data_IF_722616548424
#
_entry.id   IF_722616548424
#
_cell.length_a   1.000
_cell.length_b   1.000
_cell.length_c   1.000
_cell.angle_alpha   90.00
_cell.angle_beta   90.00
_cell.angle_gamma   90.00
#
_symmetry.space_group_name_H-M   'P 1'
#
loop_
_entity.id
_entity.type
_entity.pdbx_description
1 polymer ?
#
# COMPACT_ATOMS: atom_id res chain seq x y z
N UNK A 1 -2.00 -12.76 8.51
CA UNK A 1 -0.85 -12.10 7.77
C UNK A 1 -0.64 -10.82 7.25
N UNK A 2 0.14 -9.92 7.95
CA UNK A 2 0.11 -8.77 7.03
C UNK A 2 1.03 -8.16 6.37
N UNK A 3 1.03 -8.04 4.55
CA UNK A 3 2.13 -7.44 3.91
C UNK A 3 2.11 -6.57 3.26
N UNK A 4 2.75 -5.55 2.57
CA UNK A 4 2.96 -4.08 1.98
C UNK A 4 3.19 -4.53 0.94
N UNK A 5 2.77 -3.86 -0.01
CA UNK A 5 2.74 -4.21 -1.82
C UNK A 5 3.51 -2.82 -1.93
N UNK A 6 4.57 -2.63 -3.06
CA UNK A 6 5.64 -1.87 -3.26
C UNK A 6 5.21 -0.58 -4.43
N UNK A 7 6.24 0.43 -4.40
CA UNK A 7 6.07 1.38 -5.36
C UNK A 7 7.22 1.18 -6.26
N UNK A 8 6.67 1.52 -7.56
CA UNK A 8 7.49 1.00 -9.15
C UNK A 8 7.94 2.23 -9.34
N UNK A 9 9.79 1.86 -9.32
CA UNK A 9 10.15 3.06 -9.92
C UNK A 9 11.42 2.13 -10.96
N UNK A 10 10.24 2.65 -12.26
CA UNK A 10 11.28 1.79 -13.33
C UNK A 10 12.36 2.81 -14.54
N UNK A 11 13.32 2.57 -14.41
CA UNK A 11 14.63 3.65 -15.15
C UNK A 11 15.20 2.33 -16.43
N UNK A 12 15.26 2.97 -17.13
CA UNK A 12 15.86 2.59 -18.72
C UNK A 12 17.52 1.80 -18.28
N UNK A 13 17.93 3.12 -17.29
CA UNK A 13 19.62 2.75 -17.09
C UNK A 13 19.01 2.53 -16.01
N UNK A 14 19.95 0.96 -15.46
CA UNK A 14 20.45 0.35 -14.25
C UNK A 14 21.40 1.19 -13.22
N UNK A 15 21.85 1.94 -13.87
CA UNK A 15 22.90 2.97 -12.59
C UNK A 15 22.21 3.99 -12.14
N UNK A 16 21.33 4.36 -12.75
CA UNK A 16 20.12 5.39 -11.82
C UNK A 16 19.65 4.61 -10.85
N UNK A 17 19.32 3.46 -11.23
CA UNK A 17 18.78 2.86 -10.12
C UNK A 17 19.60 2.45 -8.73
N UNK A 18 20.60 1.67 -9.33
CA UNK A 18 22.06 1.33 -8.06
C UNK A 18 22.30 2.83 -7.54
N UNK A 19 22.03 3.92 -8.40
CA UNK A 19 22.37 5.09 -7.27
C UNK A 19 20.83 5.19 -6.20
N UNK A 20 19.91 4.55 -5.78
CA UNK A 20 19.17 4.89 -5.14
C UNK A 20 18.85 3.93 -3.84
N UNK A 21 18.65 4.10 -2.76
CA UNK A 21 18.76 3.29 -1.24
C UNK A 21 17.62 2.61 -1.86
N UNK A 22 17.31 2.13 -2.86
CA UNK A 22 16.33 0.87 -2.86
C UNK A 22 16.01 -0.30 -1.88
N UNK A 23 15.00 -0.17 -1.04
CA UNK A 23 15.02 -1.46 -0.22
C UNK A 23 13.70 -2.32 -1.07
N UNK A 24 13.63 -3.51 -0.40
CA UNK A 24 12.42 -4.68 -0.54
C UNK A 24 12.03 -5.73 0.63
N UNK A 25 10.99 -5.92 0.14
CA UNK A 25 10.45 -7.02 1.52
C UNK A 25 9.59 -7.86 0.26
N UNK A 26 10.33 -9.45 0.71
CA UNK A 26 9.37 -10.28 0.12
C UNK A 26 7.85 -10.63 0.82
N UNK A 27 6.91 -11.01 0.36
CA UNK A 27 5.64 -10.80 0.91
C UNK A 27 4.89 -12.41 0.19
N UNK A 28 5.21 -12.90 -0.54
CA UNK A 28 4.58 -14.26 -1.27
C UNK A 28 5.45 -15.00 -2.14
N UNK A 29 4.88 -16.29 -1.98
CA UNK A 29 5.90 -16.79 -2.93
C UNK A 29 4.61 -16.97 -4.04
N UNK A 30 5.19 -16.40 -5.46
CA UNK A 30 4.22 -17.14 -6.76
C UNK A 30 3.88 -18.06 -7.08
N UNK A 31 4.16 -18.28 -8.21
CA UNK A 31 4.35 -19.92 -8.99
C UNK A 31 5.75 -20.19 -8.49
N UNK A 32 5.60 -21.70 -7.93
CA UNK A 32 6.63 -22.72 -7.82
C UNK A 32 6.59 -24.20 -8.67
N UNK A 33 6.94 -23.30 -9.97
CA UNK A 33 7.26 -24.14 -11.14
C UNK A 33 8.38 -25.57 -10.70
N UNK A 34 7.55 -26.72 -10.61
CA UNK A 34 8.32 -27.18 -9.90
C UNK A 34 7.95 -28.22 -8.56
N UNK A 35 7.33 -27.30 -7.61
CA UNK A 35 6.61 -28.19 -6.36
C UNK A 35 4.95 -28.45 -6.58
N UNK A 36 4.66 -28.11 -7.39
CA UNK A 36 3.10 -28.09 -7.50
C UNK A 36 2.96 -29.75 -8.69
N UNK A 37 4.38 -30.49 -8.98
CA UNK A 37 4.43 -31.89 -9.79
C UNK A 37 5.47 -32.46 -9.45
N UNK A 38 6.29 -32.37 -8.55
CA UNK A 38 7.02 -32.87 -7.67
C UNK A 38 8.55 -33.03 -8.79
N UNK A 39 8.17 -31.67 -9.78
CA UNK A 39 9.53 -31.96 -10.83
C UNK A 39 11.01 -30.91 -9.38
N UNK A 40 10.81 -30.36 -7.85
CA UNK A 40 11.89 -30.40 -6.95
C UNK A 40 11.68 -31.38 -6.21
N UNK A 41 12.62 -32.70 -6.48
CA UNK A 41 12.95 -33.57 -4.87
C UNK A 41 12.98 -32.93 -4.17
N UNK A 42 12.27 -32.76 -3.12
CA UNK A 42 12.88 -32.21 -1.60
C UNK A 42 12.18 -30.67 -2.01
N UNK A 43 11.26 -30.12 -2.49
CA UNK A 43 10.28 -28.71 -2.47
C UNK A 43 9.60 -29.02 -1.54
N UNK A 44 9.65 -28.11 -0.19
CA UNK A 44 8.88 -27.74 0.38
C UNK A 44 7.20 -27.57 0.46
N UNK A 45 6.49 -28.71 1.13
CA UNK A 45 4.68 -28.26 0.98
C UNK A 45 4.26 -27.10 2.56
N UNK A 46 4.17 -25.93 1.51
CA UNK A 46 3.56 -25.25 2.69
C UNK A 46 2.09 -25.56 3.26
N UNK A 47 1.84 -25.64 4.43
CA UNK A 47 0.25 -25.76 4.41
C UNK A 47 -0.35 -24.13 4.76
N UNK A 48 0.80 -23.48 5.35
CA UNK A 48 0.41 -21.73 5.69
C UNK A 48 1.58 -21.13 5.38
N UNK A 49 0.45 -19.98 4.85
CA UNK A 49 1.22 -18.82 4.07
C UNK A 49 2.86 -18.02 4.93
N UNK A 50 2.52 -18.13 6.31
CA UNK A 50 3.83 -18.27 7.37
C UNK A 50 4.64 -18.74 7.07
N UNK A 51 4.63 -20.00 6.82
CA UNK A 51 5.77 -21.00 6.15
C UNK A 51 6.24 -20.46 5.05
N UNK A 52 5.63 -20.01 4.48
CA UNK A 52 6.39 -19.76 3.17
C UNK A 52 6.95 -18.43 3.38
N UNK A 53 7.02 -17.53 3.95
CA UNK A 53 7.33 -16.40 4.43
C UNK A 53 8.98 -16.95 5.36
N UNK A 54 8.63 -17.79 6.20
CA UNK A 54 9.71 -18.59 6.82
C UNK A 54 10.76 -18.87 6.03
N UNK A 55 10.30 -19.34 5.24
CA UNK A 55 11.13 -20.35 3.91
C UNK A 55 11.93 -19.23 3.08
N UNK A 56 11.37 -18.23 3.26
CA UNK A 56 11.56 -16.99 2.04
C UNK A 56 12.96 -16.37 3.17
N UNK A 57 12.56 -16.31 4.07
CA UNK A 57 13.50 -15.69 4.94
C UNK A 57 14.66 -16.32 5.59
N UNK A 58 14.43 -18.26 5.25
CA UNK A 58 15.83 -18.76 5.09
C UNK A 58 16.37 -18.96 3.93
N UNK A 59 15.99 -18.81 2.92
CA UNK A 59 16.78 -18.17 1.55
C UNK A 59 17.74 -16.81 2.16
N UNK A 60 17.36 -16.11 2.84
CA UNK A 60 18.33 -14.82 2.57
C UNK A 60 17.18 -13.51 1.98
N UNK A 61 16.22 -14.10 1.47
CA UNK A 61 15.13 -13.10 0.59
C UNK A 61 14.84 -11.94 2.48
N UNK A 62 15.21 -10.70 2.29
CA UNK A 62 14.70 -9.80 2.96
C UNK A 62 12.55 -10.18 3.61
N UNK A 63 12.35 -10.53 4.64
CA UNK A 63 10.91 -10.44 5.19
C UNK A 63 10.85 -9.68 6.00
N UNK A 64 9.66 -8.56 6.26
CA UNK A 64 9.31 -7.79 7.47
C UNK A 64 8.87 -8.42 8.58
N UNK A 65 9.65 -7.78 9.00
CA UNK A 65 9.60 -7.75 10.64
C UNK A 65 8.35 -8.07 11.54
N UNK A 66 7.75 -7.29 11.10
CA UNK A 66 6.00 -6.53 11.61
C UNK A 66 5.21 -7.40 11.05
N UNK A 67 5.61 -8.83 10.45
CA UNK A 67 4.90 -9.69 9.90
C UNK A 67 4.13 -10.22 11.19
N UNK A 68 2.80 -10.54 11.39
CA UNK A 68 2.13 -11.51 12.93
C UNK A 68 0.71 -12.15 12.32
N UNK A 69 1.09 -13.30 12.73
CA UNK A 69 -0.03 -14.73 12.50
C UNK A 69 -0.65 -13.97 13.96
N UNK A 70 -1.90 -13.93 13.67
CA UNK A 70 -3.02 -13.43 14.55
C UNK A 70 -3.99 -14.67 14.52
N UNK A 71 -5.05 -14.81 15.41
CA UNK A 71 -6.46 -15.61 16.00
C UNK A 71 -7.67 -14.91 15.71
N UNK A 72 -8.17 -14.90 14.86
CA UNK A 72 -9.75 -14.17 14.46
C UNK A 72 -9.38 -12.42 14.43
N UNK A 73 -11.10 -12.52 14.02
CA UNK A 73 -10.75 -10.92 13.81
C UNK A 73 -10.49 -9.77 14.91
N UNK A 74 -10.64 -10.03 15.94
CA UNK A 74 -10.51 -8.84 17.02
C UNK A 74 -8.41 -8.72 17.37
N UNK A 75 -7.77 -9.32 17.18
CA UNK A 75 -6.47 -9.44 16.89
C UNK A 75 -6.14 -9.16 15.74
N UNK A 76 -6.89 -9.00 14.72
CA UNK A 76 -6.47 -8.54 13.47
C UNK A 76 -7.14 -6.90 13.65
N UNK A 77 -7.80 -6.56 14.03
CA UNK A 77 -8.51 -4.94 14.56
C UNK A 77 -7.48 -4.33 15.10
N UNK A 78 -7.05 -5.40 16.08
CA UNK A 78 -5.78 -5.06 17.33
C UNK A 78 -4.77 -5.04 16.57
N UNK A 79 -4.10 -5.40 15.77
CA UNK A 79 -2.96 -4.87 14.92
C UNK A 79 -2.83 -4.00 14.07
N UNK A 80 -4.15 -3.69 13.09
CA UNK A 80 -4.69 -3.18 12.35
C UNK A 80 -4.32 -1.52 13.55
N UNK A 81 -4.92 -1.65 14.36
CA UNK A 81 -5.40 -0.02 15.41
C UNK A 81 -3.54 0.23 15.69
N UNK A 82 -3.03 -0.63 16.22
CA UNK A 82 -1.59 -0.50 17.22
C UNK A 82 -0.81 0.04 16.39
N UNK A 83 -0.68 -0.63 14.38
CA UNK A 83 0.22 -0.32 13.55
C UNK A 83 -0.19 0.83 13.11
N UNK A 84 -1.33 1.35 12.98
CA UNK A 84 -1.28 2.92 12.91
C UNK A 84 -1.14 3.62 13.68
N UNK A 85 -1.21 3.79 14.27
CA UNK A 85 -0.38 4.42 15.79
C UNK A 85 0.78 4.76 15.84
N UNK A 86 1.69 3.42 15.55
CA UNK A 86 3.18 3.32 15.30
C UNK A 86 3.74 3.72 14.11
N UNK A 87 2.66 4.03 13.14
CA UNK A 87 3.03 4.10 11.10
C UNK A 87 4.64 5.01 11.04
N UNK A 88 4.29 5.65 12.05
CA UNK A 88 5.17 7.06 11.60
C UNK A 88 6.85 6.53 12.48
N UNK A 89 6.96 5.37 13.18
CA UNK A 89 7.67 5.08 14.02
C UNK A 89 8.77 3.61 13.40
N UNK A 90 8.13 3.73 12.14
CA UNK A 90 8.52 2.62 11.08
C UNK A 90 9.82 3.16 10.29
N UNK A 91 10.68 2.73 10.11
CA UNK A 91 11.82 2.99 9.19
C UNK A 91 11.52 3.46 7.12
N UNK A 92 10.05 3.17 7.36
CA UNK A 92 9.44 3.71 5.68
C UNK A 92 7.95 3.56 6.16
N UNK A 93 7.72 4.39 5.01
CA UNK A 93 5.68 4.54 4.85
C UNK A 93 5.29 3.50 4.79
N UNK A 94 3.81 3.83 5.36
CA UNK A 94 2.89 2.66 5.52
C UNK A 94 1.66 3.16 4.92
N UNK A 95 0.59 2.98 3.89
CA UNK A 95 -0.77 3.46 3.89
C UNK A 95 -1.87 2.63 4.52
N UNK A 96 -1.27 1.36 4.80
CA UNK A 96 -2.53 0.46 6.23
C UNK A 96 -1.63 -0.82 6.33
N UNK A 97 -2.40 -1.87 6.32
CA UNK A 97 -2.24 -3.18 6.77
C UNK A 97 -2.77 -4.12 5.95
N UNK A 98 -2.26 -5.16 5.19
CA UNK A 98 -2.65 -6.21 4.29
C UNK A 98 -3.06 -7.27 5.64
N UNK A 99 -4.50 -8.27 5.46
CA UNK A 99 -4.90 -9.20 6.46
C UNK A 99 -4.80 -10.05 4.85
N UNK A 100 -4.06 -11.01 5.29
CA UNK A 100 -4.63 -12.59 4.26
C UNK A 100 -4.61 -14.16 5.71
N UNK A 101 -5.10 -14.76 5.15
CA UNK A 101 -5.91 -15.99 5.29
C UNK A 101 -4.73 -17.05 5.49
N UNK A 102 -4.01 -16.90 6.21
CA UNK A 102 -3.18 -17.80 6.67
C UNK A 102 -3.26 -19.49 6.16
N UNK A 103 -4.06 -20.14 6.34
CA UNK A 103 -4.38 -21.39 5.44
C UNK A 103 -4.46 -21.35 4.27
N UNK A 104 -3.36 -22.42 3.37
CA UNK A 104 -3.18 -21.67 2.21
C UNK A 104 -4.32 -23.02 1.42
N UNK A 105 -4.81 -23.83 2.00
CA UNK A 105 -5.92 -24.64 1.12
C UNK A 105 -7.09 -23.76 1.42
N UNK A 106 -7.69 -22.90 2.03
CA UNK A 106 -8.43 -21.89 2.37
C UNK A 106 -8.45 -20.85 1.09
N UNK A 107 -6.96 -20.56 0.99
CA UNK A 107 -6.55 -19.81 0.46
C UNK A 107 -7.17 -19.68 -1.35
N UNK A 108 -6.81 -21.02 -1.21
CA UNK A 108 -7.49 -21.44 -3.21
C UNK A 108 -8.18 -22.12 -3.32
N UNK A 109 -8.89 -22.47 -2.12
CA UNK A 109 -10.86 -22.73 -2.12
C UNK A 109 -11.63 -21.27 -2.34
N UNK A 110 -11.53 -19.84 -1.60
CA UNK A 110 -11.66 -18.62 -1.66
C UNK A 110 -11.43 -18.49 -3.07
N UNK A 111 -10.32 -18.84 -3.46
CA UNK A 111 -9.63 -18.22 -4.93
C UNK A 111 -9.48 -16.51 -5.46
N UNK A 112 -9.71 -16.21 -6.81
CA UNK A 112 -9.38 -14.73 -6.85
C UNK A 112 -10.92 -14.20 -7.66
N UNK A 113 -11.18 -13.11 -7.85
CA UNK A 113 -11.77 -12.01 -8.61
C UNK A 113 -11.27 -11.89 -9.79
N UNK A 114 -11.87 -11.19 -10.44
CA UNK A 114 -10.91 -10.53 -11.91
C UNK A 114 -10.03 -9.14 -11.40
N UNK A 115 -9.49 -9.19 -9.85
CA UNK A 115 -9.32 -7.81 -9.82
C UNK A 115 -8.11 -8.37 -8.78
N UNK A 116 -8.82 -9.22 -7.62
CA UNK A 116 -8.14 -9.67 -6.55
C UNK A 116 -8.02 -10.69 -5.94
N UNK A 117 -7.66 -11.34 -4.72
CA UNK A 117 -7.67 -12.41 -4.08
C UNK A 117 -8.92 -12.37 -3.51
N UNK A 118 -9.65 -13.36 -2.81
CA UNK A 118 -10.63 -13.43 -1.84
C UNK A 118 -10.21 -13.49 -0.84
N UNK A 119 -9.30 -14.13 -0.51
CA UNK A 119 -8.56 -14.36 1.06
C UNK A 119 -7.87 -13.14 1.52
N UNK A 120 -7.52 -12.18 1.01
CA UNK A 120 -6.42 -11.06 1.72
C UNK A 120 -7.74 -9.78 1.01
N UNK A 121 -7.42 -8.75 2.09
CA UNK A 121 -7.56 -7.28 2.03
C UNK A 121 -6.54 -6.49 2.30
N UNK A 122 -6.77 -5.39 2.05
CA UNK A 122 -5.93 -4.00 2.49
C UNK A 122 -6.78 -3.20 3.42
N UNK A 123 -6.22 -3.02 4.52
CA UNK A 123 -7.14 -2.15 5.52
C UNK A 123 -6.39 -1.07 5.18
N UNK A 124 -6.92 0.05 4.67
CA UNK A 124 -5.75 1.24 4.31
C UNK A 124 -5.77 2.29 5.77
N UNK A 125 -4.99 2.88 6.21
CA UNK A 125 -5.29 3.99 7.36
C UNK A 125 -6.15 5.30 6.98
N UNK A 126 -6.54 6.01 7.88
CA UNK A 126 -7.20 7.11 7.38
C UNK A 126 -6.29 8.37 6.89
N UNK A 127 -6.23 9.12 5.85
CA UNK A 127 -5.31 9.63 4.90
C UNK A 127 -5.45 10.48 5.53
N UNK A 128 -3.90 11.39 5.24
CA UNK A 128 -3.20 12.31 6.27
C UNK A 128 -4.02 13.17 5.82
N UNK A 129 -4.04 14.33 6.63
CA UNK A 129 -5.11 15.26 6.57
C UNK A 129 -4.42 16.45 6.94
N UNK A 130 -4.18 18.10 6.17
CA UNK A 130 -3.60 18.66 6.52
C UNK A 130 -4.26 20.48 6.17
N UNK A 131 -4.48 21.37 6.48
CA UNK A 131 -4.92 22.25 6.48
C UNK A 131 -4.42 23.45 5.72
N UNK A 132 -4.42 24.30 4.95
CA UNK A 132 -3.50 25.01 4.09
C UNK A 132 -4.49 26.60 3.45
N UNK A 133 -3.61 27.51 3.33
CA UNK A 133 -3.90 28.32 2.79
C UNK A 133 -4.40 28.32 1.25
N UNK A 134 -5.48 28.90 0.68
CA UNK A 134 -5.95 28.99 -0.30
C UNK A 134 -5.67 30.21 -0.74
N UNK A 135 -4.69 30.15 -2.02
CA UNK A 135 -4.06 31.38 -2.70
C UNK A 135 -4.54 31.81 -3.75
N UNK A 136 -5.27 30.90 -4.50
CA UNK A 136 -5.75 31.15 -6.31
C UNK A 136 -6.80 29.79 -6.39
N UNK A 137 -7.68 30.26 -7.26
CA UNK A 137 -8.70 29.59 -8.01
C UNK A 137 -8.27 29.62 -9.58
N UNK A 138 -7.87 28.65 -9.93
CA UNK A 138 -7.53 28.54 -11.26
C UNK A 138 -8.68 27.85 -11.98
N UNK A 139 -8.58 28.09 -13.56
CA UNK A 139 -9.82 26.74 -14.38
C UNK A 139 -8.33 26.12 -15.45
N UNK A 140 -8.85 25.01 -15.49
CA UNK A 140 -8.32 24.64 -17.07
C UNK A 140 -9.27 24.02 -17.69
N UNK A 141 -8.93 24.26 -18.99
CA UNK A 141 -9.79 23.93 -19.98
C UNK A 141 -9.48 22.68 -20.70
N UNK A 142 -9.89 21.41 -20.78
CA UNK A 142 -9.66 20.29 -21.54
C UNK A 142 -9.94 20.38 -23.00
N UNK A 143 -9.34 19.03 -23.70
CA UNK A 143 -9.83 19.01 -24.79
C UNK A 143 -10.82 19.29 -25.20
N UNK A 144 -11.93 18.71 -24.14
CA UNK A 144 -13.41 18.58 -24.83
C UNK A 144 -14.26 19.67 -24.24
N UNK A 145 -13.11 20.72 -24.22
CA UNK A 145 -14.10 22.58 -23.69
C UNK A 145 -14.79 22.46 -22.25
N UNK A 146 -14.11 21.18 -21.77
CA UNK A 146 -14.48 21.24 -20.19
C UNK A 146 -13.80 22.27 -19.25
N UNK A 147 -14.55 23.33 -18.82
CA UNK A 147 -13.84 23.60 -17.79
C UNK A 147 -13.61 23.28 -16.18
N UNK A 148 -12.32 22.91 -15.66
CA UNK A 148 -12.31 22.32 -14.47
C UNK A 148 -11.63 23.26 -13.72
N UNK A 149 -11.97 23.34 -12.37
CA UNK A 149 -11.47 24.07 -10.86
C UNK A 149 -10.74 23.75 -10.63
N UNK A 150 -9.50 24.46 -10.02
CA UNK A 150 -8.55 23.82 -9.23
C UNK A 150 -8.06 24.69 -8.27
N UNK A 151 -8.06 24.37 -6.88
CA UNK A 151 -7.46 24.92 -5.89
C UNK A 151 -5.71 25.33 -6.14
N UNK A 152 -4.79 26.50 -6.33
CA UNK A 152 -3.47 26.79 -5.93
C UNK A 152 -3.77 27.55 -4.29
N UNK A 153 -2.38 26.62 -3.77
CA UNK A 153 -2.36 26.47 -2.63
C UNK A 153 -1.10 26.99 -1.93
N UNK A 154 -0.97 27.25 -0.47
CA UNK A 154 0.45 27.30 -0.16
C UNK A 154 1.28 26.10 0.11
N UNK A 155 2.04 25.82 -0.07
CA UNK A 155 3.06 24.64 0.00
C UNK A 155 2.74 23.87 1.42
N UNK A 156 2.13 22.50 1.32
CA UNK A 156 1.78 21.70 2.57
C UNK A 156 2.14 20.24 2.66
N UNK A 157 3.44 19.98 3.09
CA UNK A 157 3.66 18.49 3.28
C UNK A 157 2.49 17.51 3.71
N UNK A 158 2.03 16.00 2.82
CA UNK A 158 1.26 15.75 3.22
C UNK A 158 1.95 14.16 2.71
N UNK A 159 1.71 13.29 3.92
CA UNK A 159 2.11 11.94 3.44
C UNK A 159 3.48 11.73 2.85
N UNK A 160 4.55 12.10 2.34
CA UNK A 160 5.56 12.30 2.41
C UNK A 160 6.03 13.10 1.12
N UNK A 161 4.69 14.19 0.22
CA UNK A 161 4.66 14.67 -0.73
C UNK A 161 4.35 16.33 -0.47
N UNK A 162 4.59 17.28 -1.11
CA UNK A 162 4.39 18.88 -1.18
C UNK A 162 3.22 18.71 -2.09
N UNK A 163 2.10 19.52 -1.94
CA UNK A 163 0.69 19.39 -2.12
C UNK A 163 0.98 21.03 -2.71
N UNK A 164 0.64 21.51 -3.76
CA UNK A 164 0.71 22.98 -4.15
C UNK A 164 -1.45 23.34 -4.63
N UNK A 165 -1.34 22.33 -5.49
CA UNK A 165 -2.91 21.83 -6.13
C UNK A 165 -3.79 21.08 -5.50
N UNK A 166 -4.71 21.59 -5.57
CA UNK A 166 -5.98 20.69 -5.30
C UNK A 166 -7.28 20.54 -6.26
N UNK A 167 -7.89 19.69 -7.10
CA UNK A 167 -9.11 19.79 -7.80
C UNK A 167 -10.13 20.16 -7.11
N UNK A 168 -10.97 21.04 -7.05
CA UNK A 168 -12.08 21.33 -6.86
C UNK A 168 -13.40 20.75 -7.20
N UNK A 169 -14.11 19.82 -6.57
CA UNK A 169 -14.94 18.89 -6.96
C UNK A 169 -16.41 19.48 -6.41
N UNK A 170 -16.72 20.72 -5.44
CA UNK A 170 -17.79 20.56 -5.19
C UNK A 170 -18.34 22.58 -4.74
N UNK A 171 -18.93 23.23 -5.71
CA UNK A 171 -18.78 24.46 -5.86
C UNK A 171 -19.14 25.02 -4.51
N UNK A 172 -19.70 24.27 -3.58
CA UNK A 172 -20.35 24.59 -2.12
C UNK A 172 -19.38 24.64 -0.94
N UNK A 173 -18.28 24.41 -1.88
CA UNK A 173 -16.70 24.52 -0.73
C UNK A 173 -16.42 26.27 -0.88
N UNK A 174 -16.82 26.79 -1.59
CA UNK A 174 -15.92 27.57 -2.51
C UNK A 174 -16.42 29.03 -2.06
N UNK A 175 -17.88 29.09 -1.68
CA UNK A 175 -18.30 30.40 -1.01
C UNK A 175 -17.61 30.85 0.10
N UNK A 176 -17.55 30.17 0.97
CA UNK A 176 -17.34 30.41 2.69
C UNK A 176 -16.18 30.08 3.22
N UNK A 177 -14.82 29.43 2.56
CA UNK A 177 -13.56 29.17 3.71
C UNK A 177 -12.44 30.11 2.53
N UNK A 178 -11.44 30.25 3.74
CA UNK A 178 -10.49 30.91 3.34
C UNK A 178 -8.79 29.64 3.25
N UNK A 179 -9.72 28.43 4.12
CA UNK A 179 -8.33 27.48 3.76
C UNK A 179 -9.22 26.08 3.25
N UNK A 180 -8.55 25.33 2.33
CA UNK A 180 -8.55 24.54 2.07
C UNK A 180 -8.11 23.21 3.19
N UNK A 181 -9.00 22.09 3.01
CA UNK A 181 -8.44 20.56 3.56
C UNK A 181 -7.78 20.03 2.42
N UNK A 182 -6.87 19.71 2.33
CA UNK A 182 -5.97 19.01 1.83
C UNK A 182 -5.82 17.21 2.08
N UNK A 183 -6.32 15.90 1.48
CA UNK A 183 -6.42 14.77 1.76
C UNK A 183 -5.82 14.01 0.92
N UNK A 184 -4.32 13.37 1.10
CA UNK A 184 -4.01 12.35 0.34
C UNK A 184 -4.25 10.81 1.20
#
# INVERSE_FOLDING_TARGET
>A
LATLQQVHFVKKNPKITASRELSFWAYQLGALEGALEGALEGAPIFTKHSESLEFLASLGFPVNPEVRVVQGIDEVYEFCRTTEERRHDLGYEIDGVVVKVDDLQIQQRLGFTARAPRWAIAYKFPPEQRSTKLIAIKVSIGKSGRATPFAVLEPVAVGGSTVQMATLHNQDQLAQKTFVQVIL
#
